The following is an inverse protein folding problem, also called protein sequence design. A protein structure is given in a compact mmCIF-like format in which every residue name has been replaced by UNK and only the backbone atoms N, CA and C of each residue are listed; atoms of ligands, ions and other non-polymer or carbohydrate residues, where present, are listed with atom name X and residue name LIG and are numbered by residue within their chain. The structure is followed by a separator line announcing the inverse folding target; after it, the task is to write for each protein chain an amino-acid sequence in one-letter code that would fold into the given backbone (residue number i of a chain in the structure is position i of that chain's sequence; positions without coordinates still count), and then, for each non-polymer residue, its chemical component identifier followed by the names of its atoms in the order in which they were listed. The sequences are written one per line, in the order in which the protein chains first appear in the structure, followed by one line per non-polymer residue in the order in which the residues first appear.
data_IF_586184106920
#
_entry.id   IF_586184106920
#
_cell.length_a   1.000
_cell.length_b   1.000
_cell.length_c   1.000
_cell.angle_alpha   90.00
_cell.angle_beta   90.00
_cell.angle_gamma   90.00
#
_symmetry.space_group_name_H-M   'P 1'
#
loop_
_entity.id
_entity.type
_entity.pdbx_description
1 polymer ?
#
# COMPACT_ATOMS: atom_id res chain seq x y z
N UNK A 1 -10.53 -7.40 -13.88
CA UNK A 1 -10.43 -6.96 -15.38
C UNK A 1 -10.62 -4.99 -15.09
N UNK A 2 -11.69 -4.60 -14.65
CA UNK A 2 -12.06 -3.36 -14.31
C UNK A 2 -10.85 -2.67 -13.75
N UNK A 3 -10.85 -2.98 -12.75
CA UNK A 3 -9.59 -1.91 -12.09
C UNK A 3 -8.42 -1.88 -12.81
N UNK A 4 -7.84 -2.90 -13.18
CA UNK A 4 -6.35 -3.23 -14.03
C UNK A 4 -6.53 -2.37 -15.27
N UNK A 5 -7.78 -2.12 -16.04
CA UNK A 5 -7.99 -1.05 -17.36
C UNK A 5 -8.26 0.29 -16.79
N UNK A 6 -8.79 0.02 -15.20
CA UNK A 6 -8.30 1.79 -14.93
C UNK A 6 -6.78 2.55 -14.56
N UNK A 7 -5.96 1.42 -14.30
CA UNK A 7 -5.16 1.48 -13.83
C UNK A 7 -3.80 1.86 -14.65
N UNK A 8 -4.17 1.30 -15.97
CA UNK A 8 -3.68 1.11 -17.64
C UNK A 8 -4.13 2.42 -17.90
N UNK A 9 -5.36 3.42 -17.78
CA UNK A 9 -5.70 4.01 -18.34
C UNK A 9 -5.30 5.82 -17.84
N UNK A 10 -4.27 5.47 -16.33
CA UNK A 10 -4.18 6.32 -15.78
C UNK A 10 -2.77 7.52 -16.34
N UNK A 11 -3.05 8.60 -16.43
CA UNK A 11 -1.73 9.47 -16.81
C UNK A 11 -0.67 8.76 -15.43
N UNK A 12 0.73 9.32 -16.61
CA UNK A 12 1.92 8.72 -16.27
C UNK A 12 2.60 8.50 -14.99
N UNK A 13 2.08 10.08 -14.40
CA UNK A 13 2.73 10.32 -12.49
C UNK A 13 1.82 9.19 -11.91
N UNK A 14 0.62 9.93 -11.98
CA UNK A 14 -0.31 8.85 -11.12
C UNK A 14 -0.26 7.01 -11.50
N UNK A 15 -0.21 6.56 -11.93
CA UNK A 15 0.26 5.14 -12.37
C UNK A 15 1.47 4.99 -11.69
N UNK A 16 2.48 5.55 -12.14
CA UNK A 16 4.05 5.82 -11.09
C UNK A 16 3.46 5.56 -9.64
N UNK A 17 2.82 6.47 -9.31
CA UNK A 17 2.28 6.51 -7.98
C UNK A 17 1.78 5.63 -6.86
N UNK A 18 0.61 4.95 -7.85
CA UNK A 18 -0.41 3.83 -7.29
C UNK A 18 0.69 3.06 -7.68
N UNK A 19 0.88 2.17 -8.72
CA UNK A 19 2.43 1.20 -8.43
C UNK A 19 3.05 1.11 -7.60
N UNK A 20 3.95 2.25 -7.36
CA UNK A 20 4.75 2.48 -5.98
C UNK A 20 3.83 2.10 -4.56
N UNK A 21 2.81 2.66 -4.59
CA UNK A 21 2.10 2.58 -3.52
C UNK A 21 1.09 1.11 -3.30
N UNK A 22 1.39 0.17 -4.53
CA UNK A 22 0.61 -1.39 -4.88
C UNK A 22 1.96 -1.90 -4.32
N UNK A 23 3.35 -1.47 -5.10
CA UNK A 23 4.61 -2.85 -4.71
C UNK A 23 5.16 -2.39 -3.37
N UNK A 24 4.61 -1.35 -2.50
CA UNK A 24 4.96 -0.97 -0.64
C UNK A 24 3.94 -1.87 -0.15
N UNK A 25 2.52 -1.74 -0.55
CA UNK A 25 2.09 -2.37 0.29
C UNK A 25 1.66 -3.98 0.02
N UNK A 26 1.81 -4.41 -1.17
CA UNK A 26 2.35 -6.06 -1.55
C UNK A 26 3.40 -6.57 -0.98
N UNK A 27 4.03 -5.57 -0.70
CA UNK A 27 5.70 -6.35 -0.18
C UNK A 27 5.72 -6.69 0.97
N UNK A 28 4.99 -5.75 2.16
CA UNK A 28 4.41 -5.84 3.21
C UNK A 28 3.43 -7.27 3.43
N UNK A 29 2.15 -6.92 2.56
CA UNK A 29 1.42 -7.92 3.05
C UNK A 29 1.57 -9.55 2.58
N UNK A 30 2.10 -9.67 1.08
CA UNK A 30 2.78 -11.10 0.67
C UNK A 30 4.08 -11.47 1.01
N UNK A 31 4.98 -10.16 0.64
CA UNK A 31 6.23 -10.78 1.04
C UNK A 31 6.49 -10.74 2.72
N UNK A 32 6.47 -10.11 3.37
CA UNK A 32 6.23 -10.13 4.87
C UNK A 32 5.46 -11.29 5.63
N UNK A 33 4.42 -11.27 5.19
CA UNK A 33 3.58 -12.52 5.62
C UNK A 33 4.62 -13.63 5.28
N UNK A 34 5.26 -14.08 4.24
CA UNK A 34 6.20 -15.48 4.08
C UNK A 34 7.21 -15.61 5.11
N UNK A 35 7.40 -14.09 5.04
CA UNK A 35 8.91 -14.18 5.91
C UNK A 35 8.68 -14.17 7.37
N UNK A 36 7.57 -13.16 7.58
CA UNK A 36 6.89 -13.40 9.25
C UNK A 36 6.70 -15.23 9.30
N UNK A 37 5.89 -15.71 8.65
CA UNK A 37 5.65 -17.28 8.59
C UNK A 37 6.79 -17.90 9.18
N UNK A 38 7.77 -17.56 8.37
CA UNK A 38 9.22 -18.15 8.36
C UNK A 38 9.58 -18.13 9.78
N UNK A 39 9.72 -16.42 10.35
CA UNK A 39 10.19 -15.97 11.67
C UNK A 39 9.26 -16.63 12.63
N UNK A 40 8.15 -16.92 12.76
CA UNK A 40 7.30 -17.30 13.68
C UNK A 40 7.87 -18.78 13.95
N UNK A 41 7.76 -19.68 12.89
CA UNK A 41 8.23 -20.67 12.81
C UNK A 41 9.17 -21.00 13.65
N UNK A 42 10.59 -20.59 13.12
CA UNK A 42 11.56 -20.61 13.66
C UNK A 42 12.03 -20.17 15.03
N UNK A 43 11.46 -18.86 15.24
CA UNK A 43 11.84 -18.06 16.58
C UNK A 43 10.31 -18.09 17.61
N UNK A 44 9.19 -17.89 17.27
CA UNK A 44 8.31 -18.28 18.23
C UNK A 44 7.64 -16.87 17.91
N UNK A 45 6.33 -16.06 18.68
CA UNK A 45 5.83 -14.98 18.53
C UNK A 45 6.47 -14.07 19.72
N UNK A 46 7.00 -14.59 20.91
CA UNK A 46 7.30 -13.61 21.76
C UNK A 46 8.89 -13.20 21.12
N UNK A 47 9.21 -13.70 20.06
CA UNK A 47 10.48 -13.52 19.62
C UNK A 47 10.85 -11.77 19.36
N UNK A 48 11.96 -10.73 19.87
CA UNK A 48 12.41 -9.48 18.82
C UNK A 48 12.47 -9.70 17.49
N UNK A 49 12.87 -10.98 16.89
CA UNK A 49 13.39 -11.15 15.33
C UNK A 49 12.11 -10.92 14.51
N UNK A 50 10.71 -11.87 15.47
CA UNK A 50 9.33 -11.82 14.81
C UNK A 50 8.63 -10.54 14.89
N UNK A 51 8.64 -9.71 16.40
CA UNK A 51 7.99 -8.61 16.32
C UNK A 51 8.37 -7.53 15.60
N UNK A 52 9.88 -7.42 15.49
CA UNK A 52 10.79 -6.78 14.12
C UNK A 52 10.03 -6.97 13.05
N UNK A 53 9.86 -8.16 12.49
CA UNK A 53 9.92 -8.61 11.55
C UNK A 53 7.97 -7.78 11.03
N UNK A 54 7.11 -8.13 11.78
CA UNK A 54 6.11 -7.90 12.12
C UNK A 54 5.45 -6.03 12.04
N UNK A 55 6.88 -5.84 12.73
CA UNK A 55 6.89 -3.99 12.56
C UNK A 55 7.42 -3.28 11.10
N UNK A 56 8.37 -4.35 10.37
CA UNK A 56 8.52 -3.09 9.31
C UNK A 56 7.39 -3.89 8.48
N UNK A 57 6.74 -4.97 8.40
CA UNK A 57 5.14 -5.19 7.55
C UNK A 57 4.21 -4.47 7.66
N UNK A 58 4.00 -4.15 9.07
CA UNK A 58 3.00 -3.08 9.26
C UNK A 58 3.38 -1.42 8.49
N UNK A 59 4.56 -1.09 8.74
CA UNK A 59 5.38 -0.05 8.01
C UNK A 59 5.27 0.08 6.78
N UNK A 60 5.74 -0.98 5.81
CA UNK A 60 4.97 -1.48 4.40
C UNK A 60 3.80 -0.91 4.07
N UNK A 61 3.29 -1.57 4.72
CA UNK A 61 1.63 -1.25 4.57
C UNK A 61 1.04 -0.16 4.70
N UNK A 62 1.62 0.47 5.95
CA UNK A 62 0.93 1.73 5.97
C UNK A 62 1.68 2.92 5.58
N UNK A 63 2.89 2.87 4.76
CA UNK A 63 3.51 3.48 3.88
C UNK A 63 2.94 3.61 2.53
N UNK A 64 2.44 2.39 2.09
CA UNK A 64 2.28 2.01 0.88
C UNK A 64 0.53 3.14 0.99
N UNK A 65 -0.28 2.88 1.74
CA UNK A 65 -1.69 3.71 1.55
C UNK A 65 -1.45 5.06 2.39
N UNK A 66 -0.27 5.51 2.87
CA UNK A 66 0.24 7.10 2.71
C UNK A 66 0.44 7.55 1.58
N UNK A 67 1.10 6.71 0.44
CA UNK A 67 1.35 7.18 -0.87
C UNK A 67 0.33 7.15 -1.62
N UNK A 68 -1.27 6.21 -1.41
CA UNK A 68 -2.24 5.74 -2.54
C UNK A 68 -2.83 6.71 -1.94
N UNK A 69 -3.45 7.28 -0.81
CA UNK A 69 -4.69 8.12 -0.29
C UNK A 69 -4.28 9.90 -0.70
N UNK A 70 -2.89 10.50 -1.00
CA UNK A 70 -3.25 11.81 -1.32
C UNK A 70 -3.37 11.54 -3.00
N UNK A 71 -2.59 10.66 -3.24
CA UNK A 71 -2.27 10.33 -4.78
C UNK A 71 -3.69 9.80 -5.37
N UNK A 72 -4.35 9.52 -4.54
CA UNK A 72 -5.88 9.37 -5.54
C UNK A 72 -6.82 10.43 -5.15
N UNK A 73 -6.78 11.17 -3.82
CA UNK A 73 -7.12 12.59 -4.36
C UNK A 73 -6.88 13.69 -4.99
N UNK A 74 -5.75 13.62 -5.24
CA UNK A 74 -4.60 14.08 -6.08
C UNK A 74 -5.54 14.32 -7.66
N UNK A 75 -5.68 12.45 -7.61
CA UNK A 75 -6.31 12.45 -9.04
C UNK A 75 -7.78 12.38 -9.35
N UNK A 76 -8.70 12.25 -7.85
CA UNK A 76 -9.93 12.97 -8.62
C UNK A 76 -9.92 14.42 -8.39
N UNK A 77 -9.57 15.23 -7.86
CA UNK A 77 -9.90 16.81 -7.76
C UNK A 77 -8.87 16.60 -9.56
N UNK A 78 -7.98 16.47 -9.80
CA UNK A 78 -7.32 16.75 -11.29
C UNK A 78 -8.67 16.20 -12.28
N UNK A 79 -8.99 15.24 -11.94
CA UNK A 79 -10.64 14.79 -13.46
C UNK A 79 -11.66 14.95 -12.91
N UNK A 80 -12.29 15.83 -11.27
CA UNK A 80 -13.56 16.45 -10.98
C UNK A 80 -12.93 17.60 -10.20
N UNK A 81 -12.57 18.53 -10.99
CA UNK A 81 -12.25 20.27 -10.56
C UNK A 81 -13.59 20.44 -9.37
N UNK A 82 -14.84 20.66 -9.34
CA UNK A 82 -15.82 21.23 -8.31
C UNK A 82 -16.10 19.88 -7.66
N UNK A 83 -15.60 18.75 -8.03
CA UNK A 83 -15.68 17.47 -6.54
C UNK A 83 -15.71 18.87 -5.15
N UNK A 84 -16.34 18.47 -4.13
CA UNK A 84 -15.80 18.47 -2.69
C UNK A 84 -16.02 17.27 -1.54
N UNK A 85 -15.23 17.53 -1.20
CA UNK A 85 -15.20 16.53 0.13
C UNK A 85 -16.46 16.89 0.79
N UNK A 86 -17.48 15.77 1.64
CA UNK A 86 -18.30 16.10 2.10
C UNK A 86 -18.21 15.60 3.17
N UNK A 87 -17.37 16.34 4.52
CA UNK A 87 -17.50 15.75 6.00
C UNK A 87 -18.85 16.45 6.60
N UNK A 88 -18.86 15.15 7.01
CA UNK A 88 -20.29 15.50 8.46
C UNK A 88 -19.78 16.19 9.54
#
# INVERSE_FOLDING_TARGET
VVLFSFFLALPFLYKLLFGTSALLFFSGAVGMELAGGWLLTTYGEESLLYTGGYLVEEALEMTGLTVLLPSLLAYIRRQFPHARLITA
#
